data_IF_748103642010
#
_entry.id   IF_748103642010
#
_cell.length_a   1.000
_cell.length_b   1.000
_cell.length_c   1.000
_cell.angle_alpha   90.00
_cell.angle_beta   90.00
_cell.angle_gamma   90.00
#
_symmetry.space_group_name_H-M   'P 1'
#
loop_
_entity.id
_entity.type
_entity.pdbx_description
1 polymer ?
#
# COMPACT_ATOMS: atom_id res chain seq x y z
N UNK A 1 -26.91 -9.77 -39.13
CA UNK A 1 -27.09 -8.68 -38.21
C UNK A 1 -25.95 -8.34 -37.37
N UNK A 2 -25.56 -7.31 -36.92
CA UNK A 2 -24.18 -6.88 -35.79
C UNK A 2 -24.76 -7.08 -34.34
N UNK A 3 -23.52 -7.66 -33.84
CA UNK A 3 -23.23 -6.79 -32.84
C UNK A 3 -22.15 -6.36 -31.87
N UNK A 4 -21.97 -5.16 -31.94
CA UNK A 4 -20.99 -4.92 -31.50
C UNK A 4 -21.12 -4.09 -30.56
N UNK A 5 -20.76 -4.35 -28.83
CA UNK A 5 -20.82 -3.72 -27.39
C UNK A 5 -19.58 -4.32 -27.08
N UNK A 6 -18.59 -2.97 -26.92
CA UNK A 6 -18.30 -1.84 -25.76
C UNK A 6 -17.31 -2.60 -24.99
N UNK A 7 -16.01 -2.15 -25.18
CA UNK A 7 -14.90 -2.42 -24.29
C UNK A 7 -14.33 -0.82 -24.38
N UNK A 8 -15.19 -0.71 -23.24
CA UNK A 8 -14.79 1.59 -23.09
C UNK A 8 -14.80 1.86 -21.57
N UNK A 9 -14.83 0.69 -21.12
CA UNK A 9 -15.04 1.33 -19.22
C UNK A 9 -13.58 1.45 -18.53
N UNK A 10 -12.26 0.84 -19.14
CA UNK A 10 -11.03 0.82 -18.54
C UNK A 10 -10.21 1.78 -18.73
N UNK A 11 -10.61 2.62 -19.52
CA UNK A 11 -9.77 3.86 -19.96
C UNK A 11 -10.09 4.84 -19.20
N UNK A 12 -11.02 5.42 -18.59
CA UNK A 12 -11.92 6.37 -18.04
C UNK A 12 -11.23 6.47 -16.44
N UNK A 13 -11.32 5.42 -15.90
CA UNK A 13 -10.99 5.53 -14.56
C UNK A 13 -9.11 5.70 -14.42
N UNK A 14 -8.36 5.50 -15.38
CA UNK A 14 -7.23 5.44 -15.53
C UNK A 14 -6.72 7.17 -15.38
N UNK A 15 -7.59 7.57 -16.52
CA UNK A 15 -6.96 8.75 -16.71
C UNK A 15 -7.52 10.06 -15.67
N UNK A 16 -8.40 9.44 -14.83
CA UNK A 16 -8.31 10.13 -13.55
C UNK A 16 -7.87 10.19 -12.55
N UNK A 17 -7.29 9.43 -12.46
CA UNK A 17 -6.19 9.13 -11.34
C UNK A 17 -5.02 10.25 -11.15
N UNK A 18 -4.61 10.83 -12.98
CA UNK A 18 -4.04 11.42 -12.91
C UNK A 18 -4.01 13.26 -12.78
N UNK A 19 -5.86 13.55 -12.83
CA UNK A 19 -6.07 14.99 -13.12
C UNK A 19 -5.99 15.43 -11.50
N UNK A 20 -6.19 14.47 -10.29
CA UNK A 20 -6.42 15.20 -8.93
C UNK A 20 -5.64 15.17 -7.58
N UNK A 21 -4.14 14.10 -7.88
CA UNK A 21 -2.88 14.02 -7.28
C UNK A 21 -3.07 13.53 -5.90
N UNK A 22 -4.44 12.96 -5.56
CA UNK A 22 -4.71 12.49 -4.68
C UNK A 22 -5.11 10.47 -4.70
N UNK A 23 -4.61 9.42 -4.10
CA UNK A 23 -4.98 8.05 -4.42
C UNK A 23 -5.76 7.26 -2.99
N UNK A 24 -6.91 6.54 -3.41
CA UNK A 24 -6.83 5.94 -2.02
C UNK A 24 -5.87 4.43 -2.12
N UNK A 25 -6.38 3.83 -1.33
CA UNK A 25 -5.19 2.74 -0.34
C UNK A 25 -5.26 1.38 -2.03
N UNK A 26 -6.25 1.48 -1.99
CA UNK A 26 -6.52 0.31 -3.54
C UNK A 26 -6.02 1.01 -4.62
N UNK A 27 -6.05 2.48 -4.89
CA UNK A 27 -6.10 2.56 -6.04
C UNK A 27 -4.38 3.01 -6.23
N UNK A 28 -3.39 3.14 -5.01
CA UNK A 28 -2.38 3.27 -4.88
C UNK A 28 -1.11 1.93 -5.10
N UNK A 29 -2.43 0.68 -4.52
CA UNK A 29 -1.48 -0.53 -4.49
C UNK A 29 -2.11 -0.81 -6.68
N UNK A 30 -3.09 -0.89 -6.70
CA UNK A 30 -2.93 -1.27 -8.51
C UNK A 30 -1.79 -0.23 -9.18
N UNK A 31 -1.61 1.01 -8.81
CA UNK A 31 -0.82 1.76 -9.62
C UNK A 31 0.92 1.27 -9.55
N UNK A 32 1.00 0.42 -7.91
CA UNK A 32 2.60 -0.27 -8.16
C UNK A 32 2.07 -1.86 -8.30
N UNK A 33 1.01 -2.32 -8.83
CA UNK A 33 0.63 -3.32 -9.40
C UNK A 33 1.28 -3.16 -10.96
N UNK A 34 0.56 -1.97 -11.80
CA UNK A 34 0.81 -1.42 -12.79
C UNK A 34 2.25 -1.36 -13.15
N UNK A 35 2.97 -0.86 -12.25
CA UNK A 35 4.43 -0.11 -12.94
C UNK A 35 5.62 -1.52 -13.20
N UNK A 36 5.28 -2.36 -11.64
CA UNK A 36 5.95 -3.35 -11.26
C UNK A 36 5.86 -4.72 -11.45
N UNK A 37 4.49 -4.96 -11.53
CA UNK A 37 3.80 -6.51 -11.12
C UNK A 37 4.58 -7.77 -11.72
N UNK A 38 5.25 -7.33 -12.82
CA UNK A 38 6.26 -9.19 -13.92
C UNK A 38 7.50 -8.46 -13.21
N UNK A 39 7.97 -7.61 -12.34
CA UNK A 39 9.31 -7.36 -11.97
C UNK A 39 9.46 -8.29 -10.62
N UNK A 40 8.11 -7.86 -9.94
CA UNK A 40 7.93 -8.10 -8.50
C UNK A 40 7.54 -9.75 -9.07
N UNK A 41 6.72 -10.32 -9.65
CA UNK A 41 6.73 -12.04 -9.95
C UNK A 41 7.68 -12.42 -9.78
N UNK A 42 8.69 -12.08 -10.83
CA UNK A 42 9.65 -12.73 -11.27
C UNK A 42 11.05 -12.83 -9.78
N UNK A 43 11.06 -11.71 -9.01
CA UNK A 43 11.93 -11.73 -8.11
C UNK A 43 11.15 -12.19 -7.15
N UNK A 44 9.68 -12.90 -6.76
CA UNK A 44 9.60 -13.62 -5.69
C UNK A 44 9.00 -12.88 -4.55
N UNK A 45 8.18 -13.85 -3.18
CA UNK A 45 8.37 -13.34 -2.76
C UNK A 45 9.35 -12.41 -1.18
N UNK A 46 10.32 -13.30 -1.53
CA UNK A 46 11.52 -13.43 -0.45
C UNK A 46 12.47 -12.41 -1.01
N UNK A 47 12.74 -12.55 -2.01
CA UNK A 47 13.47 -11.26 -2.47
C UNK A 47 12.64 -9.94 -2.45
N UNK A 48 11.76 -9.86 -2.60
CA UNK A 48 10.53 -8.60 -2.36
C UNK A 48 10.47 -8.64 -1.36
N UNK A 49 10.83 -9.27 0.36
CA UNK A 49 10.87 -9.17 1.60
C UNK A 49 12.01 -8.18 1.86
N UNK A 50 13.60 -9.20 1.25
CA UNK A 50 14.72 -8.46 1.80
C UNK A 50 14.37 -6.93 1.32
N UNK A 51 14.15 -6.48 0.16
CA UNK A 51 13.76 -5.07 -0.62
C UNK A 51 12.84 -4.46 0.43
N UNK A 52 11.68 -4.95 1.46
CA UNK A 52 11.22 -4.23 2.01
C UNK A 52 11.75 -3.80 3.19
N UNK A 53 12.52 -4.81 3.48
CA UNK A 53 13.62 -4.29 5.05
C UNK A 53 14.69 -3.59 5.07
N UNK A 54 15.02 -3.49 3.85
CA UNK A 54 16.07 -2.18 3.29
C UNK A 54 15.17 -1.05 3.56
N UNK A 55 14.38 -0.41 3.30
CA UNK A 55 13.20 0.54 2.69
C UNK A 55 13.36 0.50 4.48
N UNK A 56 12.58 -0.22 5.48
CA UNK A 56 12.53 -0.40 6.92
C UNK A 56 13.60 0.42 7.27
N UNK A 57 14.94 0.20 6.82
CA UNK A 57 16.12 0.55 7.51
C UNK A 57 16.58 1.89 7.01
N UNK A 58 15.91 2.26 5.98
CA UNK A 58 16.48 3.40 5.39
C UNK A 58 15.40 4.61 6.32
N UNK A 59 14.44 4.14 6.22
CA UNK A 59 13.02 5.08 7.23
C UNK A 59 13.62 4.97 8.35
N UNK A 60 14.12 3.70 9.09
CA UNK A 60 14.72 3.99 10.43
C UNK A 60 15.71 4.97 10.48
N UNK A 61 16.69 4.96 9.58
CA UNK A 61 18.13 6.43 9.67
C UNK A 61 17.32 7.86 9.60
N UNK A 62 16.15 7.94 8.72
CA UNK A 62 15.45 9.11 8.42
C UNK A 62 14.71 9.49 9.62
N UNK A 63 14.05 8.60 10.69
CA UNK A 63 13.54 8.70 11.60
C UNK A 63 14.81 9.17 12.87
N UNK A 64 15.62 8.34 13.01
CA UNK A 64 16.71 8.92 13.83
C UNK A 64 17.43 10.35 13.50
N UNK A 65 18.06 10.33 12.27
CA UNK A 65 18.59 11.91 11.84
C UNK A 65 17.21 12.77 12.13
N UNK A 66 16.08 12.25 11.39
CA UNK A 66 15.58 14.13 12.03
C UNK A 66 15.77 14.95 11.59
N UNK A 67 16.19 15.63 10.94
CA UNK A 67 16.82 16.58 9.86
C UNK A 67 16.36 17.16 8.48
N UNK A 68 15.79 16.24 7.79
CA UNK A 68 15.60 16.51 6.59
C UNK A 68 13.88 15.78 6.35
N UNK A 69 12.68 16.69 6.48
CA UNK A 69 11.55 16.19 6.73
C UNK A 69 10.60 16.12 5.40
N UNK A 70 11.56 16.07 4.00
CA UNK A 70 11.03 15.78 2.58
C UNK A 70 11.80 14.40 2.25
N UNK A 71 13.06 13.64 3.08
CA UNK A 71 13.57 12.61 2.71
C UNK A 71 12.19 11.63 3.56
N UNK A 72 12.03 12.05 4.74
CA UNK A 72 11.57 11.40 5.75
C UNK A 72 10.12 10.71 4.97
N UNK A 73 9.33 11.96 4.38
CA UNK A 73 8.14 11.66 3.88
C UNK A 73 8.39 10.63 2.88
N UNK A 74 9.72 10.64 1.90
CA UNK A 74 9.58 9.65 0.91
C UNK A 74 10.14 8.19 1.31
N UNK A 75 10.89 7.98 2.29
CA UNK A 75 11.08 6.60 2.88
C UNK A 75 9.56 5.84 3.33
N UNK A 76 8.53 7.00 4.23
CA UNK A 76 7.58 6.33 4.45
C UNK A 76 6.56 6.02 2.80
N UNK A 77 6.36 6.46 2.60
CA UNK A 77 6.50 6.22 0.84
C UNK A 77 6.67 4.95 0.13
N UNK A 78 8.16 5.22 0.34
CA UNK A 78 9.20 3.50 -0.34
C UNK A 78 8.61 2.19 0.78
N UNK A 79 8.75 2.56 2.03
CA UNK A 79 8.09 1.55 2.83
C UNK A 79 6.58 1.03 2.25
N UNK A 80 5.40 1.79 1.79
CA UNK A 80 4.35 1.71 2.26
C UNK A 80 4.36 1.09 0.16
N UNK A 81 5.37 1.46 -1.16
CA UNK A 81 5.14 1.11 -1.85
C UNK A 81 5.90 -0.47 -2.00
N UNK A 82 6.86 -0.95 -1.37
CA UNK A 82 7.15 -1.82 -0.90
C UNK A 82 6.41 -2.92 -0.27
N UNK A 83 5.27 -2.36 1.21
CA UNK A 83 4.33 -3.37 1.27
C UNK A 83 3.40 -3.58 0.20
N UNK A 84 2.92 -2.31 -0.61
CA UNK A 84 1.72 -2.95 -1.74
C UNK A 84 2.28 -3.83 -2.33
N UNK A 85 3.99 -3.82 -2.99
CA UNK A 85 4.55 -5.14 -3.88
C UNK A 85 4.30 -6.04 -3.23
N UNK A 86 4.47 -6.51 -1.94
CA UNK A 86 4.29 -7.66 -1.22
C UNK A 86 3.01 -8.34 -1.67
N UNK A 87 1.89 -7.35 -1.33
CA UNK A 87 0.70 -7.94 -1.01
C UNK A 87 0.31 -7.72 -2.65
N UNK A 88 0.67 -7.52 -3.19
CA UNK A 88 0.23 -7.76 -4.60
C UNK A 88 0.77 -8.79 -5.44
N UNK A 89 2.03 -9.38 -4.95
CA UNK A 89 2.84 -10.74 -5.03
C UNK A 89 1.70 -11.91 -4.34
N UNK A 90 1.66 -11.44 -3.01
CA UNK A 90 0.73 -12.27 -2.33
C UNK A 90 -0.33 -12.58 -2.72
N UNK A 91 -1.39 -12.00 -3.33
CA UNK A 91 -2.55 -11.66 -3.52
C UNK A 91 -3.22 -11.42 -2.48
N UNK A 92 -3.16 -10.37 -2.26
CA UNK A 92 -3.72 -9.38 -0.98
C UNK A 92 -4.32 -8.24 -1.20
N UNK A 93 -5.41 -8.35 -1.23
CA UNK A 93 -6.16 -7.10 -1.39
C UNK A 93 -5.99 -6.52 0.38
N UNK A 94 -5.21 -4.91 0.37
CA UNK A 94 -4.48 -4.05 1.38
C UNK A 94 -5.94 -3.46 2.03
N UNK A 95 -6.77 -3.05 0.93
CA UNK A 95 -8.09 -2.21 1.63
C UNK A 95 -9.28 -2.97 2.59
N UNK A 96 -9.58 -4.45 1.63
CA UNK A 96 -9.99 -5.56 2.08
C UNK A 96 -9.50 -5.85 3.21
N UNK A 97 -8.02 -6.09 3.91
CA UNK A 97 -7.07 -6.46 5.02
C UNK A 97 -7.31 -5.34 5.86
N UNK A 98 -7.10 -4.40 6.00
CA UNK A 98 -7.13 -3.34 6.59
C UNK A 98 -8.90 -3.01 7.36
N UNK A 99 -9.52 -2.61 5.82
CA UNK A 99 -11.36 -2.81 6.42
C UNK A 99 -11.83 -3.72 7.31
N UNK A 100 -11.48 -5.23 6.90
CA UNK A 100 -12.19 -5.79 8.16
C UNK A 100 -11.26 -6.09 9.21
N UNK A 101 -9.92 -5.57 9.56
CA UNK A 101 -9.68 -5.20 10.86
C UNK A 101 -9.26 -4.23 11.85
N UNK A 102 -9.90 -3.46 10.99
CA UNK A 102 -9.88 -2.04 11.90
C UNK A 102 -10.98 -1.31 11.56
N UNK A 103 -12.20 -1.59 10.67
CA UNK A 103 -13.52 -0.59 10.38
C UNK A 103 -13.96 -0.47 11.36
N UNK A 104 -14.26 -1.02 12.62
CA UNK A 104 -14.86 -1.63 13.58
C UNK A 104 -13.87 -1.01 15.15
N UNK A 105 -13.11 -0.35 14.68
CA UNK A 105 -12.00 0.39 16.00
C UNK A 105 -10.58 -0.64 15.96
N UNK A 106 -10.38 -0.78 17.42
CA UNK A 106 -9.24 -1.32 17.40
C UNK A 106 -9.87 -3.10 17.98
N UNK A 107 -8.95 -3.71 16.85
CA UNK A 107 -9.07 -4.86 17.17
C UNK A 107 -9.63 -5.94 18.12
N UNK A 108 -8.71 -5.23 19.44
CA UNK A 108 -9.41 -6.14 20.45
C UNK A 108 -9.80 -5.94 21.73
N UNK A 109 -10.15 -4.43 21.94
CA UNK A 109 -11.31 -3.85 22.99
C UNK A 109 -12.37 -3.15 21.76
N UNK A 110 -12.56 -3.53 20.89
CA UNK A 110 -13.59 -3.09 19.70
C UNK A 110 -14.03 -1.57 20.16
N UNK A 111 -13.23 -0.53 20.51
CA UNK A 111 -13.61 0.53 20.61
C UNK A 111 -12.57 1.83 19.39
N UNK A 112 -13.48 2.60 19.44
CA UNK A 112 -13.19 3.44 18.24
C UNK A 112 -11.49 4.28 18.74
N UNK A 113 -11.44 5.00 20.13
CA UNK A 113 -10.67 5.26 20.77
C UNK A 113 -10.21 3.97 21.67
N UNK A 114 -8.83 3.53 21.39
CA UNK A 114 -8.66 2.31 22.21
C UNK A 114 -8.27 2.55 23.65
N UNK A 115 -9.11 1.31 24.24
CA UNK A 115 -9.09 1.44 26.16
C UNK A 115 -7.81 0.61 26.58
N UNK A 116 -6.74 -0.36 25.82
CA UNK A 116 -6.38 -1.56 26.28
C UNK A 116 -4.94 -0.64 26.59
N UNK A 117 -4.41 -1.81 27.83
CA UNK A 117 -3.54 -1.44 28.43
C UNK A 117 -2.15 -0.92 27.21
N UNK A 118 -1.68 0.21 27.99
CA UNK A 118 -0.61 0.71 27.09
C UNK A 118 1.11 -0.92 27.09
N UNK A 119 0.65 -1.43 27.72
CA UNK A 119 1.74 -2.66 27.56
C UNK A 119 1.67 -3.91 26.70
N UNK A 120 0.70 -3.58 25.76
CA UNK A 120 0.14 -4.52 25.10
C UNK A 120 -0.33 -4.01 23.57
N UNK A 121 0.28 -4.50 22.44
CA UNK A 121 -0.18 -4.10 21.45
C UNK A 121 -1.44 -4.40 20.91
N UNK A 122 -2.07 -3.83 20.64
CA UNK A 122 -3.55 -3.51 19.96
C UNK A 122 -3.99 -5.04 19.11
#
# INVERSE_FOLDING_TARGET
>A
VNNQSSDASSSESDDKLHKNGSLTLTQFQSVIRTMFFEKDQSRGIEGTFMWFMEEVGELSSALRENNNPENLAEEFADVLAWLSTMANVAGIDLEQAVTRKYVQGCPRCHQIVCTCDLSRKP
#
